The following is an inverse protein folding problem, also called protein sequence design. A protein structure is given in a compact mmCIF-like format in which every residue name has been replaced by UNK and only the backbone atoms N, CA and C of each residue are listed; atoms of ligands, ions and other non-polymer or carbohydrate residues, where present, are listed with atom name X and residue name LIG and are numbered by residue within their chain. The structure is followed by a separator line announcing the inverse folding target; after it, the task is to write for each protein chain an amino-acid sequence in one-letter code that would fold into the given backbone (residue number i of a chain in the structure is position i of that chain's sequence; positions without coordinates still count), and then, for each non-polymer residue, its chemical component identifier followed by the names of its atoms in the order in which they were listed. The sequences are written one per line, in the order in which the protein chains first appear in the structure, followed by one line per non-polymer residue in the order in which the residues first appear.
data_IF_301370627246
#
_entry.id   IF_301370627246
#
_cell.length_a   1.000
_cell.length_b   1.000
_cell.length_c   1.000
_cell.angle_alpha   90.00
_cell.angle_beta   90.00
_cell.angle_gamma   90.00
#
_symmetry.space_group_name_H-M   'P 1'
#
loop_
_entity.id
_entity.type
_entity.pdbx_description
1 polymer ?
#
# COMPACT_ATOMS: atom_id res chain seq x y z
N UNK A 1 10.41 -20.32 6.76
CA UNK A 1 9.18 -20.14 5.86
C UNK A 1 9.19 -19.01 5.86
N UNK A 2 8.38 -18.23 4.83
CA UNK A 2 8.37 -17.00 4.57
C UNK A 2 6.82 -16.53 4.96
N UNK A 3 5.66 -17.38 5.25
CA UNK A 3 4.75 -17.09 5.62
C UNK A 3 4.22 -15.74 6.17
N UNK A 4 5.13 -15.49 7.28
CA UNK A 4 4.65 -13.92 7.78
C UNK A 4 4.68 -12.39 6.84
N UNK A 5 5.88 -13.00 5.93
CA UNK A 5 6.09 -11.91 4.74
C UNK A 5 4.99 -11.83 3.66
N UNK A 6 4.72 -13.32 3.43
CA UNK A 6 3.85 -13.74 2.18
C UNK A 6 2.19 -12.74 2.86
N UNK A 7 2.43 -13.53 3.79
CA UNK A 7 0.52 -13.00 4.59
C UNK A 7 0.88 -11.30 4.25
N UNK A 8 2.00 -10.47 5.03
CA UNK A 8 2.19 -9.00 4.79
C UNK A 8 1.81 -8.83 3.65
N UNK A 9 2.26 -9.11 2.91
CA UNK A 9 2.41 -8.39 1.08
C UNK A 9 0.91 -9.01 0.96
N UNK A 10 0.13 -9.86 0.92
CA UNK A 10 -1.39 -10.15 0.67
C UNK A 10 -2.00 -9.40 1.35
N UNK A 11 -1.68 -8.48 2.68
CA UNK A 11 -2.97 -8.11 3.30
C UNK A 11 -2.63 -6.62 2.94
N UNK A 12 -1.15 -6.28 2.45
CA UNK A 12 -0.83 -4.59 2.13
C UNK A 12 -1.91 -4.31 0.85
N UNK A 13 -1.53 -5.59 -0.25
CA UNK A 13 -2.23 -5.55 -1.61
C UNK A 13 -3.89 -5.49 -1.54
N UNK A 14 -4.12 -6.44 -0.65
CA UNK A 14 -5.72 -6.36 -0.63
C UNK A 14 -5.95 -4.92 0.06
N UNK A 15 -5.99 -4.00 1.06
CA UNK A 15 -5.50 -3.06 1.30
C UNK A 15 -5.78 -1.70 -0.07
N UNK A 16 -4.73 -2.07 -0.64
CA UNK A 16 -4.48 -1.05 -1.77
C UNK A 16 -5.43 -1.33 -3.05
N UNK A 17 -5.41 -2.74 -3.24
CA UNK A 17 -6.55 -2.99 -3.94
C UNK A 17 -8.42 -2.37 -4.11
N UNK A 18 -8.31 -2.14 -2.47
CA UNK A 18 -9.52 -2.16 -2.02
C UNK A 18 -9.50 0.00 -1.79
N UNK A 19 -8.84 0.59 -1.88
CA UNK A 19 -8.61 1.78 -1.78
C UNK A 19 -8.82 1.97 -3.40
N UNK A 20 -8.47 1.25 -3.97
CA UNK A 20 -8.07 1.84 -5.73
C UNK A 20 -9.06 1.31 -6.49
N UNK A 21 -9.58 0.58 -5.86
CA UNK A 21 -10.82 -0.05 -6.76
C UNK A 21 -10.25 -0.69 -7.66
N UNK A 22 -9.53 -1.64 -7.28
CA UNK A 22 -8.48 -2.99 -8.48
C UNK A 22 -8.92 -4.27 -7.56
N UNK A 23 -8.15 -5.48 -8.18
CA UNK A 23 -8.31 -6.71 -7.90
C UNK A 23 -7.15 -6.80 -6.47
N UNK A 24 -6.98 -7.65 -5.88
CA UNK A 24 -5.44 -7.98 -5.37
C UNK A 24 -4.40 -8.43 -6.48
N UNK A 25 -4.95 -8.84 -7.35
CA UNK A 25 -4.27 -9.93 -7.95
C UNK A 25 -3.74 -8.88 -9.34
N UNK A 26 -4.08 -7.89 -9.35
CA UNK A 26 -4.27 -6.71 -10.16
C UNK A 26 -2.99 -5.44 -9.56
N UNK A 27 -2.31 -6.01 -8.71
CA UNK A 27 -1.89 -5.15 -7.52
C UNK A 27 -0.14 -5.92 -8.28
N UNK A 28 0.59 -5.02 -8.59
CA UNK A 28 2.05 -5.28 -8.57
C UNK A 28 3.29 -4.50 -8.10
N UNK A 29 4.45 -5.18 -7.48
CA UNK A 29 5.48 -4.85 -6.89
C UNK A 29 5.99 -3.21 -7.13
N UNK A 30 6.05 -3.56 -8.95
CA UNK A 30 6.22 -2.29 -9.28
C UNK A 30 5.38 -1.61 -10.10
N UNK A 31 4.29 -1.45 -9.62
CA UNK A 31 3.07 -0.27 -9.95
C UNK A 31 3.28 0.95 -9.00
N UNK A 32 3.04 2.03 -9.68
CA UNK A 32 3.00 3.52 -9.12
C UNK A 32 1.78 3.83 -8.97
N UNK A 33 1.64 4.58 -7.60
CA UNK A 33 0.55 5.35 -7.56
C UNK A 33 -0.03 6.12 -8.08
N UNK A 34 0.54 6.80 -8.29
CA UNK A 34 0.38 8.25 -9.26
C UNK A 34 0.63 7.85 -10.91
N UNK A 35 1.27 7.11 -11.30
CA UNK A 35 1.33 7.02 -12.62
C UNK A 35 0.37 5.67 -13.23
N UNK A 36 -0.24 4.63 -12.29
CA UNK A 36 -0.63 3.32 -12.92
C UNK A 36 -1.89 3.37 -12.24
N UNK A 37 -2.12 3.90 -10.97
CA UNK A 37 -2.99 3.91 -10.27
C UNK A 37 -4.07 5.69 -10.20
N UNK A 38 -2.61 6.20 -10.38
CA UNK A 38 -3.81 7.69 -10.52
C UNK A 38 -4.58 8.20 -9.32
N UNK A 39 -3.80 7.42 -7.61
CA UNK A 39 -4.33 7.74 -7.01
C UNK A 39 -4.26 9.27 -6.24
N UNK A 40 -5.80 9.79 -5.73
CA UNK A 40 -5.82 11.18 -5.14
C UNK A 40 -5.28 11.12 -3.53
N UNK A 41 -5.72 12.52 -3.70
CA UNK A 41 -5.10 13.12 -2.43
C UNK A 41 -5.59 12.16 -1.10
N UNK A 42 -7.12 12.20 -1.34
CA UNK A 42 -7.51 11.33 -0.09
C UNK A 42 -7.41 10.17 0.09
N UNK A 43 -7.71 9.40 -1.18
CA UNK A 43 -6.99 8.17 -1.18
C UNK A 43 -6.16 8.00 -0.79
N UNK A 44 -5.18 8.32 -0.90
CA UNK A 44 -3.59 8.05 -0.03
C UNK A 44 -3.81 8.28 0.87
N UNK A 45 -4.18 8.87 1.38
CA UNK A 45 -4.49 9.48 2.99
C UNK A 45 -5.32 8.34 3.47
N UNK A 46 -6.29 8.38 2.90
CA UNK A 46 -7.04 6.97 3.49
C UNK A 46 -6.16 5.48 3.61
N UNK A 47 -5.35 5.26 2.48
CA UNK A 47 -4.56 3.99 2.19
C UNK A 47 -3.63 4.25 3.51
N UNK A 48 -3.46 4.92 3.91
CA UNK A 48 -1.82 5.31 4.75
C UNK A 48 -2.75 5.22 6.21
N UNK A 49 -3.78 5.82 6.66
CA UNK A 49 -4.60 4.99 7.50
C UNK A 49 -4.81 4.14 7.76
N UNK A 50 -5.17 3.49 6.84
CA UNK A 50 -5.37 1.81 6.90
C UNK A 50 -4.22 1.24 7.06
N UNK A 51 -3.22 1.20 6.67
CA UNK A 51 -1.98 0.87 6.47
C UNK A 51 -1.39 0.86 8.01
N UNK A 52 -1.49 2.42 8.67
CA UNK A 52 -0.69 2.42 9.76
C UNK A 52 -1.46 1.35 10.97
N UNK A 53 -2.90 1.56 10.63
CA UNK A 53 -3.91 1.08 12.00
C UNK A 53 -3.92 -0.48 11.94
N UNK A 54 -3.72 -1.09 10.67
CA UNK A 54 -3.82 -2.84 10.80
C UNK A 54 -2.12 -3.24 10.84
N UNK A 55 -1.16 -2.84 11.17
CA UNK A 55 0.16 -2.74 11.16
C UNK A 55 0.73 -2.14 12.18
N UNK A 56 0.08 -1.30 13.11
CA UNK A 56 0.76 -0.35 13.92
C UNK A 56 1.39 0.47 13.85
N UNK A 57 2.05 0.80 12.67
CA UNK A 57 2.85 1.91 12.47
C UNK A 57 2.15 3.43 12.14
N UNK A 58 3.35 4.44 12.10
CA UNK A 58 2.82 5.59 12.55
C UNK A 58 3.66 6.10 11.52
N UNK A 59 3.54 5.77 10.10
CA UNK A 59 4.50 6.67 9.41
C UNK A 59 3.84 7.93 8.91
N UNK A 60 4.55 8.70 8.92
CA UNK A 60 4.03 10.18 8.26
C UNK A 60 3.62 10.12 6.78
N UNK A 61 2.69 11.36 6.50
CA UNK A 61 2.18 11.76 5.41
C UNK A 61 2.88 11.94 4.49
N UNK A 62 3.87 12.50 4.81
CA UNK A 62 4.94 13.07 4.15
C UNK A 62 6.14 11.99 3.77
N UNK A 63 6.51 11.09 4.27
CA UNK A 63 7.52 9.56 4.37
C UNK A 63 6.62 8.75 3.74
N UNK A 64 5.19 8.66 3.62
CA UNK A 64 4.30 7.82 2.83
C UNK A 64 3.88 8.53 1.28
N UNK A 65 4.08 9.44 1.37
CA UNK A 65 4.27 9.97 -0.11
C UNK A 65 5.71 9.85 -0.86
N UNK A 66 7.01 9.98 0.02
CA UNK A 66 8.05 9.22 -0.79
C UNK A 66 7.73 7.88 -1.53
N UNK A 67 7.14 6.57 -0.92
CA UNK A 67 6.94 5.55 -1.48
C UNK A 67 6.12 5.39 -2.54
N UNK A 68 6.43 5.71 -3.88
CA UNK A 68 6.09 5.54 -5.13
C UNK A 68 5.55 4.40 -5.64
N UNK A 69 5.97 3.74 -5.60
CA UNK A 69 5.68 2.04 -5.95
C UNK A 69 4.88 1.52 -4.56
N UNK A 70 4.21 -0.21 -4.99
CA UNK A 70 3.77 -0.89 -4.34
C UNK A 70 5.22 -1.85 -3.38
N UNK A 71 5.99 -1.60 -3.87
CA UNK A 71 6.97 -2.63 -3.52
C UNK A 71 7.51 -1.80 -2.56
N UNK A 72 7.71 -0.10 -2.14
CA UNK A 72 8.38 0.06 -1.50
C UNK A 72 6.81 0.28 0.00
N UNK A 73 6.34 0.35 -0.50
CA UNK A 73 5.42 0.07 0.76
C UNK A 73 5.34 -0.98 1.53
N UNK A 74 5.40 -2.52 0.71
CA UNK A 74 5.46 -3.52 1.36
C UNK A 74 6.82 -3.23 2.09
N UNK A 75 8.06 -2.48 1.60
CA UNK A 75 9.59 -2.76 2.54
C UNK A 75 8.92 -1.78 3.61
N UNK A 76 8.16 -0.96 3.48
CA UNK A 76 7.85 0.17 4.52
C UNK A 76 7.19 -0.63 5.74
N UNK A 77 6.31 -1.39 5.59
CA UNK A 77 6.05 -2.19 6.92
C UNK A 77 6.03 -3.42 6.53
#
# INVERSE_FOLDING_TARGET
MCDLETEKAQKIRAIIAEVVGFEPKDIQDEDRFIMDYRIAYAERKALLERLNTDFSKELEFGAFCELETVGAVLNAY
#
